data_IF_177044137168
#
_entry.id   IF_177044137168
#
_cell.length_a   1.000
_cell.length_b   1.000
_cell.length_c   1.000
_cell.angle_alpha   90.00
_cell.angle_beta   90.00
_cell.angle_gamma   90.00
#
_symmetry.space_group_name_H-M   'P 1'
#
loop_
_entity.id
_entity.type
_entity.pdbx_description
1 polymer ?
#
# COMPACT_ATOMS: atom_id res chain seq x y z
N UNK A 1 -21.26 7.68 -10.74
CA UNK A 1 -20.77 8.84 -10.71
C UNK A 1 -19.50 7.84 -10.55
N UNK A 2 -17.93 7.94 -12.12
CA UNK A 2 -16.89 6.93 -12.02
C UNK A 2 -15.96 7.11 -10.43
N UNK A 3 -15.38 5.64 -9.71
CA UNK A 3 -14.18 6.09 -9.09
C UNK A 3 -13.24 6.28 -10.23
N UNK A 4 -12.65 7.77 -10.75
CA UNK A 4 -11.67 7.72 -11.86
C UNK A 4 -10.30 7.29 -11.24
N UNK A 5 -10.05 6.18 -12.14
CA UNK A 5 -8.42 5.56 -11.61
C UNK A 5 -7.20 6.55 -12.25
N UNK A 6 -6.42 7.02 -11.21
CA UNK A 6 -5.17 7.36 -11.15
C UNK A 6 -4.15 6.94 -12.49
N UNK A 7 -3.90 7.56 -13.09
CA UNK A 7 -2.78 5.87 -13.92
C UNK A 7 -1.49 6.19 -13.15
N UNK A 8 -1.19 6.25 -11.79
CA UNK A 8 -0.18 6.68 -11.14
C UNK A 8 -0.30 6.13 -10.33
N UNK A 9 0.42 4.83 -9.64
CA UNK A 9 0.29 4.37 -8.42
C UNK A 9 1.49 3.12 -8.42
N UNK A 10 2.11 3.22 -7.37
CA UNK A 10 3.32 2.63 -6.65
C UNK A 10 3.62 1.74 -5.82
N UNK A 11 4.97 1.50 -5.92
CA UNK A 11 5.42 -0.33 -5.36
C UNK A 11 5.57 -0.11 -3.85
N UNK A 12 5.31 1.16 -3.24
CA UNK A 12 5.89 1.44 -1.89
C UNK A 12 4.59 0.76 -0.56
N UNK A 13 3.60 0.55 -0.82
CA UNK A 13 2.45 -0.11 -0.19
C UNK A 13 2.53 -1.54 0.32
N UNK A 14 2.77 -2.09 1.26
CA UNK A 14 3.15 -3.29 1.61
C UNK A 14 1.65 -3.83 1.14
N UNK A 15 0.84 -5.28 1.04
CA UNK A 15 -0.13 -6.12 0.83
C UNK A 15 -1.03 -5.64 2.14
N UNK A 16 -2.71 -5.90 2.50
CA UNK A 16 -2.81 -6.00 3.76
C UNK A 16 -2.85 -7.77 4.10
N UNK A 17 -2.64 -7.48 5.19
CA UNK A 17 -2.41 -8.53 6.29
C UNK A 17 -3.79 -8.68 6.79
N UNK A 18 -4.75 -8.36 6.70
CA UNK A 18 -6.09 -8.34 6.95
C UNK A 18 -7.09 -8.02 6.22
N UNK A 19 -8.74 -8.99 6.46
CA UNK A 19 -9.82 -8.57 5.95
C UNK A 19 -9.84 -7.21 6.26
N UNK A 20 -10.55 -6.20 5.02
CA UNK A 20 -11.11 -4.96 5.60
C UNK A 20 -12.24 -4.92 6.61
N UNK A 21 -12.98 -4.78 7.46
CA UNK A 21 -13.69 -4.25 8.43
C UNK A 21 -14.36 -2.69 8.57
N UNK A 22 -13.77 -2.19 8.25
CA UNK A 22 -14.55 -0.82 7.74
C UNK A 22 -14.04 0.40 6.89
N UNK A 23 -14.48 1.55 7.52
CA UNK A 23 -13.77 2.76 6.61
C UNK A 23 -13.34 3.69 7.54
N UNK A 24 -11.94 3.99 7.45
CA UNK A 24 -11.25 5.28 8.16
C UNK A 24 -11.45 6.47 7.44
N UNK A 25 -11.92 7.84 7.68
CA UNK A 25 -12.35 8.52 7.06
C UNK A 25 -11.37 9.76 8.06
N UNK A 26 -10.70 10.66 6.34
CA UNK A 26 -9.45 11.79 6.96
C UNK A 26 -10.36 13.32 6.14
N UNK A 27 -10.29 14.01 7.10
CA UNK A 27 -10.68 15.56 6.13
C UNK A 27 -8.78 15.47 5.69
N UNK A 28 -8.87 16.52 4.65
CA UNK A 28 -7.59 16.51 3.46
C UNK A 28 -6.97 17.82 4.43
N UNK A 29 -5.42 17.80 4.20
CA UNK A 29 -5.28 19.35 4.75
C UNK A 29 -5.34 20.24 3.87
N UNK A 30 -6.09 20.47 2.71
CA UNK A 30 -6.25 21.04 1.64
C UNK A 30 -8.29 21.37 1.95
N UNK A 31 -8.19 23.08 1.47
CA UNK A 31 -9.28 23.37 1.42
C UNK A 31 -9.72 23.28 -0.26
N UNK A 32 -10.84 23.76 -0.59
CA UNK A 32 -11.49 24.09 -2.09
C UNK A 32 -10.98 25.33 -2.30
N UNK A 33 -10.43 25.38 -3.90
CA UNK A 33 -9.66 26.91 -4.16
C UNK A 33 -11.31 27.41 -4.97
N UNK A 34 -11.22 28.51 -5.12
CA UNK A 34 -12.60 28.88 -6.06
C UNK A 34 -11.57 29.20 -7.99
N UNK A 35 -13.02 28.57 -8.75
CA UNK A 35 -12.13 28.31 -9.76
C UNK A 35 -11.52 29.35 -10.91
N UNK A 36 -10.48 29.92 -11.37
CA UNK A 36 -10.31 30.25 -12.68
C UNK A 36 -11.18 29.54 -13.61
N UNK A 37 -11.93 30.05 -14.42
CA UNK A 37 -12.50 30.14 -15.49
C UNK A 37 -11.36 29.20 -16.99
N UNK A 38 -11.04 28.02 -16.39
CA UNK A 38 -10.92 27.27 -17.96
C UNK A 38 -11.36 26.40 -18.92
N UNK A 39 -11.43 26.77 -20.08
CA UNK A 39 -13.02 25.83 -20.59
C UNK A 39 -13.64 24.86 -20.45
N UNK A 40 -14.59 24.57 -20.66
CA UNK A 40 -15.38 23.79 -20.43
C UNK A 40 -15.73 22.60 -20.16
N UNK A 41 -14.43 21.45 -20.26
CA UNK A 41 -14.30 20.15 -20.39
C UNK A 41 -12.92 19.76 -19.42
N UNK A 42 -12.43 20.88 -18.53
CA UNK A 42 -11.14 20.86 -17.91
C UNK A 42 -11.45 21.38 -16.57
N UNK A 43 -12.87 21.08 -15.94
CA UNK A 43 -12.85 21.36 -14.19
C UNK A 43 -12.15 20.16 -13.34
N UNK A 44 -10.90 20.41 -13.33
CA UNK A 44 -9.92 19.87 -12.95
C UNK A 44 -10.12 20.60 -11.34
N UNK A 45 -10.99 19.95 -10.37
CA UNK A 45 -10.70 20.68 -9.11
C UNK A 45 -8.98 20.31 -8.88
N UNK A 46 -8.47 21.73 -8.85
CA UNK A 46 -7.44 22.18 -8.43
C UNK A 46 -6.60 21.28 -6.82
N UNK A 47 -7.68 21.60 -6.00
CA UNK A 47 -7.29 21.13 -4.55
C UNK A 47 -7.19 19.25 -4.93
N UNK A 48 -8.55 18.62 -5.59
CA UNK A 48 -8.27 16.93 -5.48
C UNK A 48 -6.77 16.68 -6.15
N UNK A 49 -6.89 17.04 -7.03
CA UNK A 49 -5.46 17.08 -8.05
C UNK A 49 -4.21 17.05 -7.29
N UNK A 50 -3.94 18.47 -6.25
CA UNK A 50 -3.22 18.24 -5.62
C UNK A 50 -3.30 17.48 -4.50
N UNK A 51 -4.06 16.98 -3.69
CA UNK A 51 -4.09 16.26 -2.94
C UNK A 51 -3.75 14.70 -3.47
N UNK A 52 -3.80 14.23 -4.49
CA UNK A 52 -3.57 13.41 -5.16
C UNK A 52 -2.11 13.38 -5.40
N UNK A 53 -1.52 14.51 -5.57
CA UNK A 53 -0.01 14.86 -5.74
C UNK A 53 0.49 14.32 -4.43
N UNK A 54 -0.11 14.59 -3.40
CA UNK A 54 0.59 14.72 -2.45
C UNK A 54 1.02 13.11 -2.13
N UNK A 55 -0.08 12.27 -2.51
CA UNK A 55 -0.08 10.82 -2.21
C UNK A 55 0.81 10.08 -3.20
N UNK A 56 1.55 10.45 -4.25
CA UNK A 56 2.03 10.13 -5.23
C UNK A 56 3.77 9.55 -5.08
N UNK A 57 4.30 8.99 -5.35
CA UNK A 57 5.90 8.71 -5.02
C UNK A 57 7.01 10.24 -5.43
N UNK A 58 7.43 10.12 -4.76
CA UNK A 58 8.71 11.00 -4.14
C UNK A 58 7.78 12.67 -3.56
N UNK A 59 6.34 12.39 -2.77
CA UNK A 59 5.73 13.67 -1.93
C UNK A 59 5.85 13.43 -0.57
N UNK A 60 6.37 12.24 0.02
CA UNK A 60 6.74 11.73 1.39
C UNK A 60 5.41 11.47 1.89
N UNK A 61 5.78 10.22 2.61
CA UNK A 61 5.04 9.43 4.47
C UNK A 61 3.78 9.37 4.37
N UNK A 62 2.53 10.15 3.32
CA UNK A 62 0.92 9.78 4.10
C UNK A 62 0.59 9.10 2.71
N UNK A 63 -0.72 8.51 2.84
CA UNK A 63 -1.73 8.23 1.84
C UNK A 63 -2.71 7.73 2.19
N UNK A 64 -4.16 7.86 1.42
CA UNK A 64 -5.34 6.87 1.30
C UNK A 64 -5.76 6.43 0.14
N UNK A 65 -6.57 5.11 0.24
CA UNK A 65 -7.03 4.59 -0.85
C UNK A 65 -7.48 5.34 -1.55
N UNK A 66 -8.42 6.59 -1.70
CA UNK A 66 -8.99 7.33 -2.24
C UNK A 66 -9.75 8.98 -1.37
N UNK A 67 -9.24 9.95 -2.75
CA UNK A 67 -9.42 11.23 -2.33
C UNK A 67 -10.98 11.24 -2.81
N UNK A 68 -11.83 12.51 -2.01
CA UNK A 68 -13.19 12.54 -2.03
C UNK A 68 -13.14 14.19 -2.02
N UNK A 69 -13.97 14.38 -3.21
CA UNK A 69 -14.53 16.03 -3.32
C UNK A 69 -15.52 16.07 -4.13
N UNK A 70 -16.31 16.49 -3.75
CA UNK A 70 -18.23 16.94 -4.57
C UNK A 70 -18.01 15.79 -5.78
N UNK A 71 -19.17 14.73 -5.31
CA UNK A 71 -18.75 13.75 -6.36
C UNK A 71 -18.31 12.74 -7.13
N UNK A 72 -16.87 13.25 -6.97
CA UNK A 72 -15.83 13.04 -7.28
C UNK A 72 -15.10 11.72 -6.22
N UNK A 73 -14.83 10.83 -6.31
CA UNK A 73 -14.12 9.90 -5.62
C UNK A 73 -12.85 9.38 -6.60
N UNK A 74 -11.49 9.47 -6.27
CA UNK A 74 -10.35 9.49 -6.75
C UNK A 74 -9.35 8.22 -6.14
N UNK A 75 -9.27 7.32 -6.69
CA UNK A 75 -8.57 6.32 -6.07
C UNK A 75 -7.04 6.57 -6.10
N UNK A 76 -6.60 6.35 -4.96
CA UNK A 76 -4.78 6.62 -5.37
C UNK A 76 -3.89 5.60 -3.90
N UNK A 77 -4.46 4.46 -4.04
CA UNK A 77 -4.02 3.33 -3.51
C UNK A 77 -4.79 1.92 -3.84
N UNK A 78 -4.57 1.29 -4.26
CA UNK A 78 -5.37 0.18 -4.78
C UNK A 78 -5.58 -0.66 -3.13
N UNK A 79 -7.05 -0.98 -3.84
CA UNK A 79 -7.86 -1.18 -2.26
C UNK A 79 -7.58 -2.65 -1.48
N UNK A 80 -6.36 -3.60 -2.12
CA UNK A 80 -5.43 -5.00 -1.90
C UNK A 80 -4.43 -4.81 -1.22
N UNK A 81 -3.68 -3.33 -1.44
CA UNK A 81 -2.75 -2.82 -0.75
C UNK A 81 -3.22 -1.92 0.36
N UNK A 82 -2.38 -1.70 1.54
CA UNK A 82 -2.33 -1.05 2.72
C UNK A 82 -1.72 0.76 2.32
N UNK A 83 -3.06 1.28 2.90
CA UNK A 83 -2.80 3.14 2.65
C UNK A 83 -2.09 3.01 3.79
N UNK A 84 -0.91 4.23 3.76
CA UNK A 84 -0.30 4.93 4.83
C UNK A 84 -1.31 5.75 5.49
N UNK A 85 -2.12 5.49 6.10
CA UNK A 85 -3.06 6.46 6.22
C UNK A 85 -2.85 7.04 7.99
N UNK A 86 -2.81 5.81 8.55
CA UNK A 86 -2.47 5.67 10.43
C UNK A 86 -1.43 5.65 10.98
N UNK A 87 -0.60 5.32 10.30
CA UNK A 87 0.89 4.68 10.76
C UNK A 87 0.82 4.02 11.97
N UNK A 88 -0.05 2.74 11.54
CA UNK A 88 -0.18 1.63 12.33
C UNK A 88 -0.91 0.72 11.24
N UNK A 89 0.59 -0.38 11.25
CA UNK A 89 0.19 -1.00 10.00
C UNK A 89 -1.23 -2.24 10.36
N UNK A 90 -1.94 -1.86 11.79
CA UNK A 90 -2.92 -3.01 12.17
C UNK A 90 -4.22 -2.32 11.34
N UNK A 91 -4.21 -0.86 11.58
CA UNK A 91 -5.05 0.03 11.01
C UNK A 91 -5.25 0.20 9.96
N UNK A 92 -3.88 0.45 8.99
CA UNK A 92 -3.34 0.75 8.04
C UNK A 92 -3.74 -0.66 6.84
N UNK A 93 -3.79 -2.03 7.37
CA UNK A 93 -4.18 -2.91 6.87
C UNK A 93 -5.74 -3.42 7.27
N UNK A 94 -6.65 -2.76 8.26
CA UNK A 94 -8.09 -3.35 8.32
C UNK A 94 -9.00 -2.51 7.61
N UNK A 95 -8.18 -1.08 7.33
CA UNK A 95 -9.64 -0.07 7.22
C UNK A 95 -8.82 0.12 5.50
N UNK A 96 -10.32 0.89 4.89
CA UNK A 96 -9.84 1.14 3.78
C UNK A 96 -10.10 2.82 4.22
N UNK A 97 -9.24 3.79 3.35
CA UNK A 97 -9.05 5.14 4.05
C UNK A 97 -9.68 5.70 2.58
N UNK A 98 -10.15 7.21 3.36
CA UNK A 98 -10.24 8.64 2.44
C UNK A 98 -10.17 9.69 2.89
N UNK A 99 -9.34 10.29 2.01
CA UNK A 99 -8.69 11.77 2.42
C UNK A 99 -9.98 12.55 1.74
N UNK A 100 -10.60 13.12 2.24
CA UNK A 100 -12.03 14.48 1.45
C UNK A 100 -11.59 15.73 1.53
N UNK A 101 -11.74 16.64 1.16
CA UNK A 101 -12.15 17.88 0.21
C UNK A 101 -12.56 18.94 1.18
N UNK A 102 -11.58 19.71 2.23
CA UNK A 102 -12.65 21.19 2.69
C UNK A 102 -13.64 22.06 1.78
N UNK A 103 -14.47 22.20 2.51
CA UNK A 103 -15.25 23.24 1.82
C UNK A 103 -14.42 24.66 2.40
N UNK A 104 -13.56 24.34 4.10
CA UNK A 104 -13.60 25.72 4.74
C UNK A 104 -11.84 24.73 5.79
N UNK A 105 -11.01 25.50 6.05
CA UNK A 105 -9.93 25.48 6.96
C UNK A 105 -11.10 25.80 8.49
N UNK A 106 -11.37 26.91 8.38
CA UNK A 106 -11.83 27.28 9.69
C UNK A 106 -13.11 26.02 10.12
N UNK A 107 -12.90 25.32 11.15
CA UNK A 107 -13.39 24.17 11.70
C UNK A 107 -13.88 23.14 10.88
N UNK A 108 -12.98 23.14 9.13
CA UNK A 108 -12.56 21.77 8.97
C UNK A 108 -13.91 20.99 8.57
N UNK A 109 -14.46 22.45 7.66
CA UNK A 109 -16.36 21.84 7.33
C UNK A 109 -16.34 21.12 5.44
N UNK A 110 -17.15 20.31 5.51
CA UNK A 110 -17.55 19.48 4.38
C UNK A 110 -18.66 20.02 3.45
N UNK A 111 -18.88 20.15 2.26
CA UNK A 111 -19.82 20.42 1.64
C UNK A 111 -20.87 19.34 1.42
N UNK A 112 -22.15 19.18 1.71
CA UNK A 112 -23.33 18.35 1.55
C UNK A 112 -22.91 17.31 0.48
N UNK A 113 -22.28 18.00 -0.60
CA UNK A 113 -21.66 16.61 -1.78
C UNK A 113 -20.88 16.47 -1.48
N UNK A 114 -19.51 16.69 -1.03
CA UNK A 114 -18.66 15.76 -0.40
C UNK A 114 -19.36 14.80 0.65
N UNK A 115 -19.97 14.97 1.61
CA UNK A 115 -20.53 14.44 2.92
C UNK A 115 -21.52 12.89 1.85
N UNK A 116 -22.37 13.64 0.97
CA UNK A 116 -23.09 12.49 0.30
C UNK A 116 -22.24 11.26 -0.95
N UNK A 117 -20.74 11.96 -1.19
CA UNK A 117 -19.74 11.05 -1.89
C UNK A 117 -18.80 9.99 -1.00
N UNK A 118 -19.25 10.87 0.01
CA UNK A 118 -18.25 9.47 1.36
C UNK A 118 -19.74 8.73 1.80
N UNK A 119 -20.98 8.66 1.79
CA UNK A 119 -21.81 8.16 2.23
C UNK A 119 -21.82 6.82 1.09
N UNK A 120 -22.14 7.63 -0.64
CA UNK A 120 -21.71 6.41 -1.50
C UNK A 120 -20.57 5.45 -1.36
N UNK A 121 -19.28 6.12 -0.76
CA UNK A 121 -18.14 4.99 -0.89
C UNK A 121 -18.58 4.70 0.17
N UNK A 122 -19.00 5.05 1.55
CA UNK A 122 -18.80 4.21 2.64
C UNK A 122 -20.00 2.36 2.31
N UNK A 123 -21.01 3.12 1.56
CA UNK A 123 -22.21 2.12 0.97
C UNK A 123 -20.91 0.95 0.20
N UNK A 124 -20.59 1.31 -0.81
CA UNK A 124 -19.66 0.40 -2.12
C UNK A 124 -19.09 -0.33 -1.00
N UNK A 125 -18.02 0.49 -0.81
CA UNK A 125 -16.63 -0.51 0.69
C UNK A 125 -17.49 -1.54 1.72
N UNK A 126 -18.67 -1.44 1.76
CA UNK A 126 -19.69 -1.91 2.52
C UNK A 126 -20.06 -3.31 1.74
N UNK A 127 -20.69 -3.32 0.31
CA UNK A 127 -21.09 -4.23 -0.41
C UNK A 127 -19.79 -5.02 -0.47
N UNK A 128 -18.40 -4.64 -1.17
CA UNK A 128 -17.33 -4.87 -1.41
C UNK A 128 -16.60 -5.81 -0.49
N UNK A 129 -16.43 -5.30 0.68
CA UNK A 129 -16.05 -6.10 1.46
C UNK A 129 -16.85 -7.05 3.01
N UNK A 130 -18.16 -6.97 2.80
CA UNK A 130 -18.67 -7.39 3.36
C UNK A 130 -18.83 -7.36 4.88
N UNK A 131 -19.13 -5.47 5.13
CA UNK A 131 -19.28 -5.23 6.37
C UNK A 131 -20.91 -4.39 6.48
N UNK A 132 -21.57 -4.18 7.65
CA UNK A 132 -22.44 -3.33 7.50
C UNK A 132 -21.36 -1.87 7.98
N UNK A 133 -22.20 -0.41 7.54
CA UNK A 133 -21.58 0.33 7.93
C UNK A 133 -22.48 0.75 9.43
N UNK A 134 -22.44 1.02 10.76
CA UNK A 134 -22.74 1.33 12.15
C UNK A 134 -21.83 1.95 12.74
N UNK A 135 -22.52 2.60 13.89
CA UNK A 135 -21.64 4.01 14.95
C UNK A 135 -22.43 3.94 15.95
N UNK A 136 -23.51 3.03 16.43
CA UNK A 136 -23.79 2.40 17.16
C UNK A 136 -23.56 1.47 18.08
N UNK A 137 -23.82 1.39 19.41
CA UNK A 137 -23.68 0.57 20.36
C UNK A 137 -21.86 0.69 20.66
N UNK A 138 -20.90 -0.63 21.19
CA UNK A 138 -19.83 -0.14 21.66
C UNK A 138 -18.86 0.23 20.44
N UNK A 139 -18.53 1.33 20.58
CA UNK A 139 -17.53 2.32 19.83
C UNK A 139 -16.61 1.37 19.13
N UNK A 140 -15.90 0.20 20.07
CA UNK A 140 -14.81 -0.82 19.46
C UNK A 140 -15.28 -1.66 18.62
N UNK A 141 -16.45 -1.47 17.99
CA UNK A 141 -17.09 -2.62 17.34
C UNK A 141 -17.47 -1.40 15.77
N UNK A 142 -17.24 -0.45 16.45
CA UNK A 142 -17.55 0.48 14.47
C UNK A 142 -16.91 0.29 13.24
N UNK A 143 -17.93 0.60 12.31
CA UNK A 143 -17.20 0.26 11.26
C UNK A 143 -16.78 1.27 9.83
N UNK A 144 -17.58 2.58 10.44
CA UNK A 144 -17.40 3.69 9.69
C UNK A 144 -16.21 4.59 10.92
N UNK A 145 -15.69 4.94 10.88
CA UNK A 145 -14.89 5.69 12.08
C UNK A 145 -13.88 6.69 11.85
N UNK A 146 -13.63 7.92 12.23
CA UNK A 146 -12.90 9.24 12.07
C UNK A 146 -11.40 8.64 12.44
N UNK A 147 -10.63 9.54 11.87
CA UNK A 147 -9.34 9.15 12.02
C UNK A 147 -8.96 9.28 13.49
N UNK A 148 -9.46 10.29 13.96
CA UNK A 148 -9.47 10.38 15.47
C UNK A 148 -9.44 9.39 16.67
N UNK A 149 -10.77 9.08 16.21
CA UNK A 149 -11.51 8.02 16.97
C UNK A 149 -10.52 6.74 16.73
N UNK A 150 -9.92 6.49 15.73
CA UNK A 150 -8.82 5.22 15.88
C UNK A 150 -8.11 5.64 17.16
N UNK A 151 -7.05 6.65 17.50
CA UNK A 151 -6.47 6.90 18.53
C UNK A 151 -7.51 7.17 19.86
N UNK A 152 -8.57 7.41 20.34
CA UNK A 152 -8.87 8.04 21.50
C UNK A 152 -9.92 6.94 21.90
N UNK A 153 -10.34 5.71 20.59
CA UNK A 153 -10.98 4.74 20.78
C UNK A 153 -10.29 3.38 21.32
N UNK A 154 -9.10 3.22 20.08
CA UNK A 154 -8.77 2.31 20.11
C UNK A 154 -7.16 1.78 20.25
N UNK A 155 -6.55 3.24 21.06
CA UNK A 155 -5.35 3.37 20.69
C UNK A 155 -4.48 3.02 19.64
N UNK A 156 -4.78 3.30 18.56
CA UNK A 156 -4.31 2.89 17.12
C UNK A 156 -3.53 4.49 16.96
N UNK A 157 -3.02 4.26 15.76
CA UNK A 157 -2.77 5.85 15.16
C UNK A 157 -2.15 6.99 16.57
N UNK A 158 -2.45 8.05 15.59
CA UNK A 158 -1.68 9.01 16.86
C UNK A 158 -2.43 10.41 16.75
N UNK A 159 -2.73 11.35 17.80
CA UNK A 159 -3.31 12.49 18.09
C UNK A 159 -3.88 13.66 16.48
N UNK A 160 -4.70 13.50 16.25
CA UNK A 160 -5.19 14.10 15.09
C UNK A 160 -6.31 14.85 14.95
N UNK A 161 -6.16 15.92 14.08
CA UNK A 161 -7.88 16.89 13.75
C UNK A 161 -8.60 16.04 13.11
N UNK A 162 -8.16 15.11 12.47
CA UNK A 162 -8.87 14.25 11.33
C UNK A 162 -10.15 13.35 12.14
N UNK A 163 -11.45 13.27 11.77
CA UNK A 163 -11.79 13.83 10.09
C UNK A 163 -12.55 15.37 10.76
N UNK A 164 -12.27 16.24 11.13
CA UNK A 164 -12.91 17.26 11.18
C UNK A 164 -14.51 17.51 11.60
N UNK A 165 -14.90 18.80 10.76
CA UNK A 165 -16.17 18.93 11.01
C UNK A 165 -17.25 17.88 10.58
N UNK A 166 -16.53 16.91 10.11
CA UNK A 166 -17.29 15.99 9.44
C UNK A 166 -18.71 14.99 10.06
N UNK A 167 -19.95 15.02 9.97
CA UNK A 167 -20.76 14.54 9.88
C UNK A 167 -20.95 12.98 10.33
N UNK A 168 -20.28 11.89 10.68
CA UNK A 168 -19.78 10.70 10.79
C UNK A 168 -21.29 9.97 10.74
N UNK A 169 -21.71 10.65 11.82
CA UNK A 169 -23.32 9.73 11.93
C UNK A 169 -24.55 10.05 11.01
N UNK A 170 -24.65 10.86 10.44
CA UNK A 170 -25.03 11.24 8.81
C UNK A 170 -24.67 10.13 8.00
N UNK A 171 -23.01 10.64 7.69
CA UNK A 171 -22.74 9.58 6.72
C UNK A 171 -23.21 8.18 6.95
N UNK A 172 -23.11 7.51 8.22
CA UNK A 172 -23.29 6.30 8.53
C UNK A 172 -24.86 6.26 8.29
N UNK A 173 -25.75 6.49 8.56
CA UNK A 173 -27.10 6.28 8.22
C UNK A 173 -27.46 6.39 7.03
N UNK A 174 -26.88 7.60 6.29
CA UNK A 174 -26.95 7.84 4.53
C UNK A 174 -26.79 6.31 3.97
N UNK A 175 -25.06 5.83 4.41
CA UNK A 175 -24.57 4.96 3.77
C UNK A 175 -25.56 3.31 4.36
N UNK A 176 -26.44 3.11 5.12
CA UNK A 176 -26.94 2.36 5.87
C UNK A 176 -28.47 2.87 4.57
N UNK A 177 -28.98 3.43 4.63
CA UNK A 177 -30.18 3.75 3.52
C UNK A 177 -30.10 3.52 2.27
N UNK A 178 -29.22 3.56 1.71
CA UNK A 178 -28.33 3.13 0.27
C UNK A 178 -28.06 1.87 0.23
N UNK A 179 -27.73 0.85 1.27
CA UNK A 179 -27.61 -0.21 0.92
C UNK A 179 -29.02 -1.06 1.45
N UNK A 180 -30.02 -0.53 1.97
CA UNK A 180 -31.21 -1.20 2.52
C UNK A 180 -32.21 -0.89 1.31
N UNK A 181 -31.90 -0.06 -0.07
CA UNK A 181 -32.62 0.26 -0.92
C UNK A 181 -33.64 1.60 -0.92
N UNK A 182 -33.50 2.35 0.54
CA UNK A 182 -34.75 2.99 1.02
C UNK A 182 -35.07 4.50 0.37
N UNK A 183 -33.59 4.81 -0.65
CA UNK A 183 -33.35 5.86 -1.30
C UNK A 183 -32.67 5.46 -2.26
N UNK A 184 -32.67 6.00 -3.63
CA UNK A 184 -32.45 5.68 -4.84
C UNK A 184 -30.88 5.71 -4.52
N UNK A 185 -29.93 4.79 -4.36
CA UNK A 185 -28.30 5.56 -5.46
C UNK A 185 -28.90 6.27 -6.79
N UNK A 186 -27.70 7.19 -6.19
CA UNK A 186 -27.72 7.87 -6.86
C UNK A 186 -26.68 7.38 -8.33
N UNK A 187 -26.65 7.25 -9.77
CA UNK A 187 -26.55 6.56 -10.80
C UNK A 187 -25.55 6.04 -10.73
N UNK A 188 -25.45 4.47 -10.89
CA UNK A 188 -24.45 3.64 -10.00
C UNK A 188 -22.98 4.09 -10.58
N UNK A 189 -22.40 4.04 -9.54
CA UNK A 189 -20.53 3.93 -9.75
C UNK A 189 -20.74 3.01 -10.83
N UNK A 190 -19.90 3.39 -12.36
CA UNK A 190 -19.56 2.36 -13.57
C UNK A 190 -18.97 1.18 -13.13
N UNK A 191 -19.04 0.34 -13.84
CA UNK A 191 -18.12 -1.18 -13.17
C UNK A 191 -16.90 -0.26 -12.92
N UNK A 192 -16.26 -1.02 -11.92
CA UNK A 192 -14.79 -0.42 -11.45
C UNK A 192 -13.85 -0.81 -13.03
N UNK A 193 -13.65 0.38 -12.85
CA UNK A 193 -12.18 -0.19 -14.81
C UNK A 193 -11.65 -1.35 -13.75
N UNK A 194 -10.97 -2.35 -15.22
CA UNK A 194 -10.00 -3.30 -14.28
C UNK A 194 -8.66 -2.98 -13.74
N UNK A 195 -8.41 -3.32 -12.72
CA UNK A 195 -7.28 -2.98 -11.57
C UNK A 195 -6.05 -3.10 -12.60
N UNK A 196 -5.71 -2.06 -12.06
CA UNK A 196 -4.52 -1.76 -13.37
C UNK A 196 -3.00 -1.26 -12.37
N UNK A 197 -2.10 -1.95 -12.56
CA UNK A 197 -0.41 -1.93 -12.05
C UNK A 197 0.03 -0.55 -12.86
N UNK A 198 0.37 0.64 -12.40
CA UNK A 198 0.58 1.95 -13.30
C UNK A 198 0.41 2.24 -14.86
N UNK A 199 -0.76 1.94 -14.89
CA UNK A 199 -1.53 1.58 -16.03
C UNK A 199 -1.97 0.94 -16.74
N UNK A 200 -1.45 -0.25 -16.69
CA UNK A 200 -1.51 -1.99 -17.17
C UNK A 200 -2.36 -2.75 -16.32
N UNK A 201 -3.09 -3.36 -16.64
CA UNK A 201 -4.38 -4.06 -16.41
C UNK A 201 -3.29 -5.55 -15.53
N UNK A 202 -3.59 -5.38 -14.22
CA UNK A 202 -2.85 -6.51 -13.23
C UNK A 202 -3.60 -8.44 -13.78
N UNK A 203 -4.74 -7.98 -14.40
CA UNK A 203 -5.12 -10.03 -15.02
C UNK A 203 -4.12 -9.98 -16.22
N UNK A 204 -3.78 -9.28 -16.71
CA UNK A 204 -2.79 -9.21 -18.27
C UNK A 204 -1.11 -9.04 -17.81
N UNK A 205 -1.38 -8.75 -16.69
CA UNK A 205 0.26 -8.94 -15.94
C UNK A 205 0.86 -10.44 -15.65
N UNK A 206 -0.34 -10.80 -14.57
CA UNK A 206 -0.27 -12.24 -13.88
C UNK A 206 -0.16 -12.93 -15.41
N UNK A 207 -0.92 -13.13 -16.42
CA UNK A 207 -1.43 -14.08 -17.42
C UNK A 207 0.03 -14.22 -18.53
N UNK A 208 0.22 -12.67 -18.63
CA UNK A 208 1.63 -12.49 -19.41
C UNK A 208 2.92 -12.99 -18.70
N UNK A 209 3.07 -13.10 -17.10
CA UNK A 209 4.19 -13.53 -16.48
C UNK A 209 4.14 -15.23 -16.52
N UNK A 210 3.17 -15.49 -16.66
CA UNK A 210 2.74 -16.93 -16.09
C UNK A 210 3.16 -17.84 -18.54
N UNK A 211 3.18 -16.50 -19.56
CA UNK A 211 3.24 -16.99 -20.59
C UNK A 211 4.68 -17.48 -20.68
N UNK A 212 5.57 -16.32 -20.06
CA UNK A 212 7.09 -16.29 -19.74
C UNK A 212 7.54 -16.91 -18.95
N UNK A 213 6.91 -17.97 -18.02
CA UNK A 213 7.62 -18.92 -17.55
C UNK A 213 7.89 -18.88 -15.39
N UNK A 214 6.84 -17.28 -15.31
CA UNK A 214 6.82 -17.04 -13.99
C UNK A 214 5.78 -17.08 -13.47
N UNK A 215 4.97 -18.29 -13.26
CA UNK A 215 3.63 -17.79 -13.09
C UNK A 215 2.89 -17.33 -11.69
N UNK A 216 1.96 -16.81 -11.34
CA UNK A 216 1.48 -15.93 -10.07
C UNK A 216 0.12 -16.24 -10.09
N UNK A 217 -0.65 -16.36 -9.05
CA UNK A 217 -2.23 -16.41 -9.12
C UNK A 217 -2.53 -15.43 -10.19
N UNK A 218 -3.81 -15.45 -10.96
CA UNK A 218 -4.29 -14.53 -11.77
C UNK A 218 -5.94 -14.05 -10.70
N UNK A 219 -5.73 -13.32 -10.03
CA UNK A 219 -6.98 -13.02 -8.87
C UNK A 219 -6.95 -11.31 -8.73
N UNK A 220 -6.27 -10.63 -9.88
CA UNK A 220 -6.01 -9.47 -10.28
C UNK A 220 -5.57 -8.49 -8.96
N UNK A 221 -4.79 -8.94 -7.92
CA UNK A 221 -3.92 -8.43 -6.85
C UNK A 221 -2.66 -8.62 -7.01
N UNK A 222 -2.22 -7.34 -7.13
CA UNK A 222 -0.59 -7.41 -8.13
C UNK A 222 -0.04 -7.48 -6.67
N UNK A 223 0.10 -8.59 -5.99
CA UNK A 223 0.50 -9.02 -4.60
C UNK A 223 1.92 -9.32 -4.48
N UNK A 224 2.73 -9.58 -3.04
CA UNK A 224 3.52 -10.36 -2.81
C UNK A 224 4.69 -11.43 -4.23
N UNK A 225 3.94 -12.01 -4.43
CA UNK A 225 4.14 -13.22 -5.49
C UNK A 225 4.31 -12.76 -6.59
N UNK A 226 3.24 -12.03 -6.63
CA UNK A 226 3.17 -10.99 -8.58
C UNK A 226 4.40 -10.42 -8.53
N UNK A 227 4.99 -9.53 -7.66
CA UNK A 227 6.04 -8.59 -7.47
C UNK A 227 7.11 -9.42 -7.58
N UNK A 228 7.12 -10.54 -6.62
CA UNK A 228 8.62 -11.36 -6.88
C UNK A 228 8.63 -11.72 -8.19
N UNK A 229 7.92 -12.73 -9.19
CA UNK A 229 7.40 -13.09 -10.35
C UNK A 229 8.23 -11.52 -11.01
N UNK A 230 7.91 -10.69 -11.47
CA UNK A 230 8.29 -9.13 -12.12
C UNK A 230 9.62 -9.45 -11.82
N UNK A 231 9.81 -9.53 -10.60
CA UNK A 231 11.38 -9.47 -9.87
C UNK A 231 12.50 -10.66 -10.89
N UNK A 232 12.04 -11.86 -10.80
CA UNK A 232 12.78 -13.01 -11.78
C UNK A 232 12.56 -12.60 -13.08
N UNK A 233 11.25 -12.16 -13.55
CA UNK A 233 11.28 -11.61 -15.20
C UNK A 233 12.36 -10.57 -15.63
N UNK A 234 12.68 -9.64 -14.82
CA UNK A 234 13.49 -8.50 -14.77
C UNK A 234 15.12 -9.24 -14.61
N UNK A 235 15.25 -9.68 -13.59
CA UNK A 235 16.16 -10.15 -14.09
C UNK A 235 16.74 -11.27 -15.27
N UNK A 236 15.78 -12.20 -15.81
CA UNK A 236 15.92 -12.76 -16.58
C UNK A 236 16.30 -11.99 -18.38
N UNK A 237 15.70 -10.94 -18.13
CA UNK A 237 15.67 -10.16 -19.22
C UNK A 237 16.70 -8.72 -19.07
N UNK A 238 17.48 -8.79 -18.42
CA UNK A 238 18.63 -7.56 -17.68
C UNK A 238 18.01 -6.23 -17.48
N UNK A 239 16.70 -6.53 -16.48
CA UNK A 239 16.18 -4.93 -16.26
C UNK A 239 16.41 -4.77 -15.25
N UNK A 240 16.57 -3.70 -14.04
CA UNK A 240 16.43 -3.61 -12.76
C UNK A 240 15.49 -4.06 -12.04
N UNK A 241 15.64 -4.93 -11.30
CA UNK A 241 14.92 -6.29 -10.83
C UNK A 241 13.94 -5.49 -9.41
N UNK A 242 13.39 -4.05 -9.87
CA UNK A 242 12.67 -3.56 -9.15
C UNK A 242 11.21 -4.17 -8.12
N UNK A 243 11.16 -5.13 -9.23
CA UNK A 243 9.40 -5.54 -8.93
C UNK A 243 7.95 -5.23 -9.78
N UNK A 244 8.21 -3.89 -9.78
CA UNK A 244 7.79 -3.01 -10.70
C UNK A 244 7.21 -3.10 -12.61
N UNK A 245 5.91 -3.48 -12.74
CA UNK A 245 5.68 -3.37 -14.39
C UNK A 245 5.83 -1.85 -14.82
N UNK A 246 7.20 -0.73 -15.10
CA UNK A 246 7.45 0.17 -16.02
C UNK A 246 7.34 -0.39 -17.49
N UNK A 247 7.71 0.92 -18.21
CA UNK A 247 7.35 0.65 -19.58
C UNK A 247 8.31 -0.24 -20.10
N UNK A 248 9.04 -0.68 -19.73
CA UNK A 248 10.19 -1.22 -20.00
C UNK A 248 10.07 -2.89 -19.94
N UNK A 249 9.37 -2.94 -18.68
CA UNK A 249 8.90 -4.75 -17.71
C UNK A 249 7.93 -4.50 -18.75
N UNK A 250 6.81 -3.65 -19.25
CA UNK A 250 5.73 -3.80 -20.14
C UNK A 250 5.73 -4.33 -21.60
N UNK A 251 7.11 -3.58 -21.84
CA UNK A 251 6.97 -4.57 -23.29
C UNK A 251 7.83 -5.39 -23.37
N UNK A 252 8.70 -6.24 -22.44
CA UNK A 252 8.95 -7.34 -22.45
C UNK A 252 8.01 -8.28 -21.96
N UNK A 253 7.23 -8.25 -21.11
CA UNK A 253 5.58 -8.97 -21.10
C UNK A 253 4.42 -9.23 -22.46
N UNK A 254 4.88 -8.13 -23.42
CA UNK A 254 4.10 -7.93 -24.45
C UNK A 254 4.92 -8.66 -25.19
N UNK A 255 6.23 -9.05 -25.56
CA UNK A 255 7.42 -9.50 -26.17
C UNK A 255 7.55 -11.12 -26.65
N UNK A 256 8.13 -11.00 -27.19
CA UNK A 256 8.35 -12.74 -27.44
C UNK A 256 9.08 -13.37 -26.31
N UNK A 257 8.98 -14.22 -26.02
CA UNK A 257 9.72 -15.30 -24.61
C UNK A 257 10.92 -16.04 -24.75
N UNK A 258 12.04 -15.39 -24.17
CA UNK A 258 12.64 -15.74 -24.35
C UNK A 258 13.00 -17.42 -23.86
N UNK A 259 13.39 -18.24 -25.29
CA UNK A 259 13.84 -19.52 -25.12
C UNK A 259 15.00 -20.40 -24.31
N UNK A 260 15.38 -19.57 -23.36
CA UNK A 260 15.95 -20.03 -21.80
C UNK A 260 15.30 -19.80 -21.00
N UNK A 261 14.68 -21.41 -20.76
CA UNK A 261 14.27 -21.71 -19.65
C UNK A 261 14.95 -21.22 -18.12
N UNK A 262 14.42 -20.43 -17.45
CA UNK A 262 14.91 -20.35 -15.94
C UNK A 262 15.50 -21.43 -15.41
N UNK A 263 16.75 -21.69 -15.75
CA UNK A 263 17.60 -22.73 -14.39
C UNK A 263 17.12 -21.84 -13.20
N UNK A 264 16.89 -22.69 -11.82
CA UNK A 264 17.24 -22.08 -10.64
C UNK A 264 17.79 -21.05 -10.44
N UNK A 265 17.66 -20.16 -9.73
CA UNK A 265 18.63 -18.89 -9.61
C UNK A 265 20.34 -19.31 -9.78
N UNK A 266 21.50 -18.97 -10.73
CA UNK A 266 22.28 -20.05 -10.42
C UNK A 266 23.25 -18.83 -9.71
N UNK A 267 23.62 -19.12 -8.82
CA UNK A 267 24.34 -18.05 -7.91
C UNK A 267 25.10 -16.78 -8.57
N UNK A 268 24.39 -15.48 -8.78
CA UNK A 268 26.03 -14.70 -9.53
C UNK A 268 26.67 -14.09 -9.08
N UNK A 269 27.79 -14.28 -8.46
CA UNK A 269 28.96 -13.57 -7.22
C UNK A 269 28.84 -14.35 -6.18
N UNK A 270 30.43 -14.81 -5.98
CA UNK A 270 30.13 -15.46 -4.42
C UNK A 270 30.79 -14.50 -3.44
N UNK A 271 30.70 -13.35 -3.59
CA UNK A 271 31.32 -12.09 -2.37
C UNK A 271 29.96 -10.79 -2.24
N UNK A 272 30.28 -11.36 -0.48
CA UNK A 272 28.91 -10.20 -0.40
C UNK A 272 29.58 -8.89 -0.71
N UNK A 273 28.57 -7.69 -1.14
CA UNK A 273 28.85 -6.53 -0.23
C UNK A 273 29.48 -6.36 0.46
N UNK A 274 29.84 -5.27 0.75
CA UNK A 274 30.29 -4.63 2.18
C UNK A 274 29.13 -4.10 3.14
N UNK A 275 29.22 -4.66 4.33
CA UNK A 275 28.16 -4.07 5.23
C UNK A 275 28.49 -2.57 5.51
N UNK A 276 26.89 -2.42 5.67
CA UNK A 276 26.83 -0.74 5.22
C UNK A 276 27.36 -0.26 6.70
N UNK A 277 27.16 -0.50 7.68
CA UNK A 277 27.07 0.10 8.85
C UNK A 277 28.39 0.45 9.63
N UNK A 278 29.10 1.03 10.08
CA UNK A 278 30.25 1.29 11.28
C UNK A 278 30.37 0.16 11.82
N UNK A 279 31.77 -0.22 12.47
CA UNK A 279 32.00 -1.57 13.67
C UNK A 279 31.21 -1.39 14.60
N UNK A 280 30.93 -2.40 15.00
CA UNK A 280 30.06 -2.45 16.44
C UNK A 280 28.32 -1.82 15.95
N UNK A 281 27.84 -1.77 14.73
CA UNK A 281 26.49 -1.35 14.45
C UNK A 281 26.02 -2.54 13.79
N UNK A 282 24.62 -2.59 13.95
CA UNK A 282 23.73 -4.01 13.25
C UNK A 282 22.59 -3.35 12.70
N UNK A 283 21.99 -4.02 11.67
CA UNK A 283 20.44 -3.62 12.04
C UNK A 283 19.45 -4.79 12.86
N UNK A 284 18.69 -4.41 13.44
CA UNK A 284 18.25 -4.82 14.61
C UNK A 284 16.64 -3.62 14.88
N UNK A 285 16.31 -4.42 16.26
CA UNK A 285 15.04 -3.54 16.44
C UNK A 285 15.11 -1.96 16.59
N UNK A 286 14.07 -1.18 16.56
CA UNK A 286 13.60 0.34 17.07
C UNK A 286 13.88 0.70 17.95
N UNK A 287 13.35 0.53 19.22
CA UNK A 287 13.76 0.12 20.52
C UNK A 287 15.13 -0.15 20.95
N UNK A 288 15.81 -0.66 20.52
CA UNK A 288 17.35 -0.84 20.43
C UNK A 288 18.42 0.60 20.77
N UNK A 289 19.81 0.00 21.07
CA UNK A 289 20.61 1.17 21.86
C UNK A 289 20.86 1.45 20.16
N UNK A 290 21.85 2.89 20.11
CA UNK A 290 21.59 4.18 18.50
C UNK A 290 22.17 3.05 17.91
N UNK A 291 23.22 1.67 18.19
CA UNK A 291 24.07 1.33 16.98
C UNK A 291 23.07 0.39 16.81
N UNK A 292 21.31 0.01 16.74
CA UNK A 292 20.55 -0.82 16.14
C UNK A 292 20.09 0.09 15.08
N UNK A 293 20.23 -0.09 14.04
CA UNK A 293 19.64 0.29 12.51
C UNK A 293 18.33 -0.10 11.96
N UNK A 294 17.48 0.25 12.00
CA UNK A 294 16.08 -0.43 12.15
C UNK A 294 15.65 -0.01 10.62
N UNK A 295 15.89 0.60 9.76
CA UNK A 295 15.52 1.66 8.12
C UNK A 295 14.87 2.36 8.51
N UNK A 296 14.34 2.97 9.71
CA UNK A 296 13.32 4.07 9.89
C UNK A 296 13.83 5.25 9.51
N UNK A 297 14.98 5.59 10.22
CA UNK A 297 16.45 6.92 10.09
C UNK A 297 16.96 6.86 9.22
N UNK A 298 17.63 5.81 8.73
CA UNK A 298 18.64 5.75 7.64
C UNK A 298 18.90 4.31 7.19
N UNK A 299 19.44 4.07 5.74
CA UNK A 299 20.00 2.78 5.81
C UNK A 299 18.52 1.58 5.06
N UNK A 300 17.50 2.26 4.99
CA UNK A 300 16.55 1.35 4.22
C UNK A 300 17.10 1.12 3.11
N UNK A 301 17.60 1.22 2.22
CA UNK A 301 18.27 0.92 0.62
C UNK A 301 18.50 0.04 0.58
N UNK A 302 19.70 -0.16 1.92
CA UNK A 302 20.76 -1.30 2.31
C UNK A 302 19.63 -2.67 2.88
N UNK A 303 19.03 -2.42 3.25
CA UNK A 303 18.10 -3.55 4.37
C UNK A 303 17.13 -4.14 3.35
N UNK A 304 16.62 -3.13 2.38
CA UNK A 304 15.87 -3.68 1.01
C UNK A 304 16.90 -4.27 0.64
N UNK A 305 18.00 -4.44 0.11
CA UNK A 305 18.79 -5.32 -0.96
C UNK A 305 19.16 -6.82 0.27
N UNK A 306 19.27 -6.42 1.75
CA UNK A 306 19.76 -7.50 2.44
C UNK A 306 18.30 -8.43 2.35
N UNK A 307 17.21 -7.91 2.56
CA UNK A 307 16.00 -8.83 2.33
C UNK A 307 15.14 -9.33 1.00
N UNK A 308 16.02 -8.62 -0.38
CA UNK A 308 15.64 -9.09 -1.66
C UNK A 308 16.50 -10.16 -1.97
N UNK A 309 18.12 -10.06 -1.38
CA UNK A 309 19.04 -11.02 -1.25
C UNK A 309 18.18 -12.66 -0.72
N UNK A 310 17.63 -12.37 0.85
CA UNK A 310 16.65 -13.06 0.88
C UNK A 310 15.66 -13.97 0.68
N UNK A 311 15.05 -12.91 0.02
CA UNK A 311 13.83 -13.40 -0.88
C UNK A 311 14.25 -14.51 -2.28
N UNK A 312 15.48 -13.68 -3.07
CA UNK A 312 16.47 -14.63 -3.96
C UNK A 312 16.52 -15.93 -3.43
N UNK A 313 16.51 -16.42 -2.26
CA UNK A 313 17.72 -17.63 -1.45
C UNK A 313 15.58 -18.42 -1.03
N UNK A 314 14.74 -18.14 -1.22
CA UNK A 314 13.54 -18.79 -1.03
C UNK A 314 13.29 -18.26 0.45
N UNK A 315 13.65 -17.12 1.21
CA UNK A 315 12.94 -16.60 2.18
C UNK A 315 11.60 -15.93 2.01
N UNK A 316 10.40 -16.07 2.42
CA UNK A 316 9.23 -15.26 2.33
C UNK A 316 8.94 -14.26 3.27
N UNK A 317 8.92 -13.21 2.66
CA UNK A 317 8.27 -11.69 2.73
C UNK A 317 6.70 -11.21 2.28
N UNK A 318 6.16 -12.40 1.97
CA UNK A 318 4.53 -12.12 2.00
C UNK A 318 3.90 -11.25 3.06
N UNK A 319 4.47 -10.79 4.30
CA UNK A 319 3.34 -10.01 4.96
C UNK A 319 4.10 -8.86 5.13
N UNK A 320 5.19 -8.61 5.00
CA UNK A 320 5.36 -6.69 4.81
C UNK A 320 6.07 -6.71 3.19
N UNK A 321 6.50 -7.59 2.40
CA UNK A 321 7.29 -7.44 1.73
C UNK A 321 8.67 -6.49 1.98
N UNK A 322 9.21 -6.19 0.91
CA UNK A 322 10.93 -5.82 0.94
C UNK A 322 10.67 -4.45 1.15
N UNK A 323 10.16 -4.32 2.43
CA UNK A 323 9.48 -2.54 2.83
C UNK A 323 11.47 -1.96 3.36
N UNK A 324 12.44 -2.72 3.75
CA UNK A 324 13.54 -1.98 3.97
C UNK A 324 13.29 -1.72 5.69
N UNK A 325 12.45 -2.17 6.19
CA UNK A 325 12.29 -1.81 7.56
C UNK A 325 12.77 -3.54 8.50
N UNK A 326 13.62 -3.08 9.58
CA UNK A 326 13.87 -4.17 10.79
C UNK A 326 12.00 -4.57 11.51
N UNK A 327 11.47 -5.81 10.89
CA UNK A 327 10.07 -5.63 11.73
C UNK A 327 10.79 -7.14 11.89
N UNK A 328 8.99 -8.18 12.71
CA UNK A 328 8.97 -8.97 13.01
C UNK A 328 8.86 -10.18 12.24
N UNK A 329 8.61 -9.81 10.95
CA UNK A 329 8.66 -10.65 9.75
C UNK A 329 10.31 -11.01 9.34
N UNK A 330 10.98 -9.69 8.82
CA UNK A 330 12.29 -9.65 9.05
C UNK A 330 13.06 -10.72 10.35
N UNK A 331 12.84 -10.13 11.32
CA UNK A 331 13.69 -10.66 12.33
C UNK A 331 13.37 -12.20 12.28
N UNK A 332 12.22 -12.68 12.44
CA UNK A 332 11.85 -14.35 12.45
C UNK A 332 12.73 -15.09 11.06
N UNK A 333 12.52 -13.69 9.95
CA UNK A 333 13.59 -14.80 8.94
C UNK A 333 15.05 -14.79 9.03
N UNK A 334 15.57 -13.94 9.57
CA UNK A 334 16.94 -13.81 9.99
C UNK A 334 17.07 -14.96 11.33
N UNK A 335 16.65 -14.93 12.13
CA UNK A 335 16.78 -15.98 13.19
C UNK A 335 16.64 -17.40 12.55
N UNK A 336 15.79 -18.01 11.69
CA UNK A 336 15.75 -19.01 10.69
C UNK A 336 16.72 -18.80 10.17
N UNK A 337 17.22 -17.91 9.35
CA UNK A 337 18.38 -18.01 8.44
C UNK A 337 19.44 -18.28 9.29
N UNK A 338 20.04 -17.62 10.62
CA UNK A 338 21.26 -17.90 11.81
C UNK A 338 21.30 -19.31 11.96
N UNK A 339 19.95 -19.65 12.13
CA UNK A 339 20.18 -21.28 12.35
C UNK A 339 20.84 -22.29 11.81
N UNK A 340 19.43 -22.05 10.45
CA UNK A 340 20.20 -22.69 8.97
C UNK A 340 21.84 -22.79 8.79
N UNK A 341 22.40 -21.51 9.18
CA UNK A 341 23.64 -21.56 8.88
C UNK A 341 24.72 -21.60 9.96
N UNK A 342 24.21 -22.13 11.20
CA UNK A 342 25.19 -21.97 12.07
C UNK A 342 25.96 -21.05 12.58
N UNK A 343 24.95 -19.74 12.29
CA UNK A 343 25.71 -18.02 13.10
C UNK A 343 24.80 -18.09 14.08
N UNK A 344 25.44 -16.95 14.82
CA UNK A 344 25.26 -16.73 16.53
C UNK A 344 23.42 -16.48 16.08
N UNK A 345 22.48 -16.97 16.70
CA UNK A 345 20.86 -16.81 16.55
C UNK A 345 20.67 -15.79 17.95
N UNK A 346 21.14 -14.34 17.13
CA UNK A 346 20.59 -13.16 17.93
C UNK A 346 19.42 -12.61 17.30
N UNK A 347 18.54 -12.73 15.97
CA UNK A 347 18.31 -12.10 15.02
C UNK A 347 18.82 -11.03 14.41
N UNK A 348 19.81 -10.92 15.14
CA UNK A 348 20.59 -8.95 14.59
C UNK A 348 20.95 -9.67 13.32
N UNK A 349 21.28 -8.92 11.97
CA UNK A 349 22.01 -8.63 10.93
C UNK A 349 23.63 -7.82 11.01
N UNK A 350 24.43 -8.65 11.69
CA UNK A 350 25.17 -7.91 11.46
C UNK A 350 26.15 -8.29 10.30
N UNK A 351 27.88 -7.94 10.20
CA UNK A 351 28.28 -8.16 9.26
C UNK A 351 28.45 -9.60 8.80
N UNK A 352 28.28 -11.16 9.66
CA UNK A 352 28.25 -12.27 9.55
C UNK A 352 26.98 -12.48 8.91
N UNK A 353 25.92 -12.65 9.41
CA UNK A 353 24.50 -12.73 9.13
C UNK A 353 24.68 -12.31 7.54
N UNK A 354 24.96 -11.02 7.07
CA UNK A 354 24.77 -10.18 5.87
C UNK A 354 25.52 -10.76 5.26
N UNK A 355 27.14 -11.40 5.25
CA UNK A 355 27.90 -11.84 4.01
C UNK A 355 27.24 -13.26 3.92
N UNK A 356 26.75 -14.18 4.79
CA UNK A 356 25.94 -15.30 4.69
C UNK A 356 25.00 -15.10 3.91
N UNK A 357 24.16 -14.22 3.87
CA UNK A 357 23.36 -13.97 2.62
C UNK A 357 23.48 -13.92 1.27
N UNK A 358 25.13 -13.84 1.29
CA UNK A 358 25.54 -13.36 -0.38
C UNK A 358 26.17 -15.33 -0.39
N UNK A 359 27.07 -15.47 0.86
CA UNK A 359 28.03 -16.18 0.44
C UNK A 359 27.79 -17.88 0.91
N UNK A 360 26.64 -17.56 2.12
CA UNK A 360 26.40 -19.30 2.20
C UNK A 360 26.01 -20.44 1.28
N UNK A 361 25.74 -21.63 1.24
CA UNK A 361 25.29 -22.26 0.42
C UNK A 361 23.22 -21.89 0.38
N UNK A 362 22.64 -22.31 -0.60
CA UNK A 362 21.49 -22.35 -0.21
C UNK A 362 21.05 -23.64 -0.19
N UNK A 363 20.17 -23.91 0.80
CA UNK A 363 20.45 -25.30 1.96
C UNK A 363 18.40 -25.55 0.95
#
# INVERSE_FOLDING_TARGET
MGIISGAWWTSDHSPRTRKVGGVVLHHAAMVKQPGILVRAALRLFRALANLLGLMQPGGRQVSAHVGIEDGQVVQAVPFDRRAWSLADAYWDSWAVTAECINSSANGWTLSAATHESIAQYVAEMARRFGFYPHRNGNPKTWTVIGHREVYTIHGGSYATACPGGMDLNWITKRAQQILGGKVPAPAALPAAEKPTWAGYPIEDIQKLLGKHGFPTEVDEIYGPDTTRQVRVLQEAYGLEPDGDVGPDTWKVLNGPVKTKTPSKPKPTSSKAPAFPLPEGWYFGPKEGPIQSVSGYYGHRAELKQFMAQMERRGWDFSEHGIDGLYGDELRGNVIAFQEEKGLTVDGLIGPETWAAAWEAPVT
#
